data_IF_397002476045
#
_entry.id   IF_397002476045
#
_cell.length_a   1.000
_cell.length_b   1.000
_cell.length_c   1.000
_cell.angle_alpha   90.00
_cell.angle_beta   90.00
_cell.angle_gamma   90.00
#
_symmetry.space_group_name_H-M   'P 1'
#
loop_
_entity.id
_entity.type
_entity.pdbx_description
1 polymer ?
#
# COMPACT_ATOMS: atom_id res chain seq x y z
N UNK A 1 -3.34 -17.16 19.69
CA UNK A 1 -2.69 -16.84 18.18
C UNK A 1 -1.39 -15.87 18.41
N UNK A 2 -0.59 -16.21 17.68
CA UNK A 2 0.90 -15.28 17.36
C UNK A 2 0.51 -13.75 18.58
N UNK A 3 -0.52 -12.97 17.58
CA UNK A 3 -1.07 -12.06 17.48
C UNK A 3 -1.44 -11.72 18.87
N UNK A 4 -2.64 -12.29 19.04
CA UNK A 4 -2.82 -12.56 20.17
C UNK A 4 -2.05 -12.38 21.77
N UNK A 5 -1.31 -12.93 21.55
CA UNK A 5 0.04 -13.54 22.25
C UNK A 5 0.89 -12.26 22.74
N UNK A 6 1.23 -11.26 21.88
CA UNK A 6 2.03 -10.32 21.26
C UNK A 6 1.10 -8.80 22.02
N UNK A 7 -0.09 -9.18 22.21
CA UNK A 7 -0.92 -8.16 22.51
C UNK A 7 -1.49 -7.92 24.42
N UNK A 8 -0.63 -9.15 24.74
CA UNK A 8 -1.60 -9.71 25.88
C UNK A 8 -1.07 -7.98 27.06
N UNK A 9 0.18 -7.63 27.14
CA UNK A 9 0.89 -6.52 27.71
C UNK A 9 0.46 -5.10 27.59
N UNK A 10 -0.17 -4.96 26.28
CA UNK A 10 -0.49 -3.70 25.92
C UNK A 10 -1.96 -3.05 26.46
N UNK A 11 -2.10 -2.19 26.75
CA UNK A 11 -3.39 -1.62 27.43
C UNK A 11 -4.18 -1.56 26.41
N UNK A 12 -5.34 -2.42 26.08
CA UNK A 12 -6.44 -1.91 25.28
C UNK A 12 -6.75 -0.62 24.77
N UNK A 13 -6.40 0.58 25.37
CA UNK A 13 -6.54 1.83 24.36
C UNK A 13 -5.26 2.33 24.17
N UNK A 14 -4.72 1.47 23.70
CA UNK A 14 -3.21 1.39 23.11
C UNK A 14 -3.21 0.51 21.25
N UNK A 15 -4.29 -0.60 21.46
CA UNK A 15 -4.60 -1.48 20.62
C UNK A 15 -5.35 -0.37 19.49
N UNK A 16 -4.93 -0.74 18.38
CA UNK A 16 -5.88 -0.55 17.05
C UNK A 16 -5.60 -1.81 15.97
N UNK A 17 -6.40 -2.73 15.34
CA UNK A 17 -6.28 -3.42 14.65
C UNK A 17 -7.32 -3.27 13.25
N UNK A 18 -6.74 -3.28 12.27
CA UNK A 18 -7.29 -2.89 10.46
C UNK A 18 -6.90 -3.63 9.52
N UNK A 19 -8.13 -3.74 9.28
CA UNK A 19 -7.91 -4.91 7.98
C UNK A 19 -8.05 -4.17 6.83
N UNK A 20 -7.61 -4.01 5.92
CA UNK A 20 -7.73 -2.64 4.30
C UNK A 20 -8.31 -3.69 3.27
N UNK A 21 -7.50 -3.82 2.02
CA UNK A 21 -8.16 -4.18 0.92
C UNK A 21 -8.52 -5.62 0.39
N UNK A 22 -7.84 -6.77 1.20
CA UNK A 22 -8.40 -8.10 1.11
C UNK A 22 -9.77 -8.05 1.85
N UNK A 23 -9.69 -7.45 3.21
CA UNK A 23 -10.90 -7.87 3.84
C UNK A 23 -11.88 -7.02 3.68
N UNK A 24 -12.08 -5.80 2.52
CA UNK A 24 -13.36 -4.86 2.04
C UNK A 24 -13.61 -5.74 0.99
N UNK A 25 -13.01 -6.60 0.33
CA UNK A 25 -13.26 -7.28 -0.72
C UNK A 25 -13.69 -8.87 -0.82
N UNK A 26 -13.60 -9.32 0.63
CA UNK A 26 -13.68 -10.81 0.67
C UNK A 26 -15.50 -11.32 0.63
N UNK A 27 -15.42 -12.29 0.03
CA UNK A 27 -17.01 -12.62 0.36
C UNK A 27 -17.73 -13.15 1.75
N UNK A 28 -16.68 -14.02 2.39
CA UNK A 28 -16.66 -14.57 3.67
C UNK A 28 -16.24 -13.61 4.18
N UNK A 29 -16.23 -12.08 4.59
CA UNK A 29 -15.15 -11.56 5.81
C UNK A 29 -16.25 -11.46 7.11
N UNK A 30 -17.92 -11.65 6.83
CA UNK A 30 -18.28 -11.86 8.56
C UNK A 30 -17.75 -12.90 8.84
N UNK A 31 -17.49 -13.72 8.45
CA UNK A 31 -17.39 -14.95 9.01
C UNK A 31 -15.62 -15.39 9.94
N UNK A 32 -14.84 -14.32 9.25
CA UNK A 32 -13.76 -14.41 9.11
C UNK A 32 -13.39 -12.98 10.40
N UNK A 33 -13.77 -12.04 10.50
CA UNK A 33 -13.82 -11.01 11.13
C UNK A 33 -14.76 -11.59 12.75
N UNK A 34 -15.72 -12.84 12.62
CA UNK A 34 -16.13 -12.78 14.08
C UNK A 34 -14.92 -13.68 14.95
N UNK A 35 -14.08 -15.12 13.62
CA UNK A 35 -13.16 -16.00 14.65
C UNK A 35 -12.04 -15.10 14.98
N UNK A 36 -11.88 -14.14 14.11
CA UNK A 36 -10.53 -13.28 14.21
C UNK A 36 -10.85 -12.62 15.68
N UNK A 37 -12.00 -11.69 15.87
CA UNK A 37 -12.15 -10.74 17.39
C UNK A 37 -11.92 -11.52 17.99
N UNK A 38 -12.84 -13.20 17.95
CA UNK A 38 -12.95 -14.01 19.17
C UNK A 38 -11.30 -14.04 19.89
N UNK A 39 -10.69 -14.40 18.89
CA UNK A 39 -9.22 -15.18 18.88
C UNK A 39 -8.25 -13.99 19.32
N UNK A 40 -8.73 -12.78 18.87
CA UNK A 40 -7.50 -11.43 19.57
C UNK A 40 -8.19 -10.62 20.42
N UNK A 41 -9.44 -11.08 21.05
CA UNK A 41 -10.05 -9.93 22.17
C UNK A 41 -10.29 -8.46 21.78
N UNK A 42 -10.01 -8.10 20.62
CA UNK A 42 -9.58 -6.59 20.01
C UNK A 42 -10.94 -6.81 18.96
N UNK A 43 -11.36 -5.94 18.33
CA UNK A 43 -12.33 -5.67 17.60
C UNK A 43 -11.47 -5.51 16.23
N UNK A 44 -11.38 -6.12 15.06
CA UNK A 44 -10.43 -5.82 13.66
C UNK A 44 -11.16 -4.53 12.69
N UNK A 45 -10.88 -3.29 12.70
CA UNK A 45 -11.81 -2.69 11.58
C UNK A 45 -11.56 -2.34 10.10
N UNK A 46 -12.63 -2.73 9.55
CA UNK A 46 -12.61 -2.63 8.56
C UNK A 46 -12.02 -1.40 7.14
N UNK A 47 -10.96 -1.06 7.42
CA UNK A 47 -10.95 0.78 7.20
C UNK A 47 -10.69 1.23 5.28
N UNK A 48 -11.61 2.46 4.76
CA UNK A 48 -11.36 2.51 3.76
C UNK A 48 -10.09 2.51 2.99
N UNK A 49 -9.66 2.97 1.47
CA UNK A 49 -8.87 2.99 0.83
C UNK A 49 -8.14 4.27 1.45
N UNK A 50 -8.93 5.66 1.57
CA UNK A 50 -8.35 7.02 1.84
C UNK A 50 -8.33 6.46 3.33
N UNK A 51 -8.75 6.18 3.90
CA UNK A 51 -8.27 6.03 5.10
C UNK A 51 -6.86 5.22 5.62
N UNK A 52 -6.69 4.04 4.79
CA UNK A 52 -5.29 3.34 4.83
C UNK A 52 -4.42 4.26 3.93
N UNK A 53 -4.48 5.25 3.12
CA UNK A 53 -3.35 5.94 2.60
C UNK A 53 -3.09 7.29 3.44
N UNK A 54 -3.81 7.59 4.19
CA UNK A 54 -4.02 8.68 4.98
C UNK A 54 -3.23 8.19 6.50
N UNK A 55 -3.34 6.44 6.62
CA UNK A 55 -2.74 5.94 8.07
C UNK A 55 -1.08 6.17 7.38
N UNK A 56 -1.13 5.25 6.46
CA UNK A 56 0.76 5.36 5.75
C UNK A 56 1.56 6.54 5.75
N UNK A 57 0.57 7.68 4.62
CA UNK A 57 0.97 9.08 5.29
C UNK A 57 2.09 9.39 6.46
N UNK A 58 0.88 8.96 7.36
CA UNK A 58 1.02 9.67 8.74
C UNK A 58 2.51 8.72 9.23
N UNK A 59 2.72 7.21 8.86
CA UNK A 59 4.00 6.69 9.37
C UNK A 59 4.92 7.02 8.48
N UNK A 60 5.07 7.47 7.30
CA UNK A 60 6.22 7.83 6.58
C UNK A 60 6.38 9.28 6.80
N UNK A 61 5.65 10.22 7.08
CA UNK A 61 5.79 11.73 7.53
C UNK A 61 6.80 11.92 9.10
N UNK A 62 6.49 10.71 10.00
CA UNK A 62 7.38 9.92 11.03
C UNK A 62 8.65 9.41 11.19
N UNK A 63 8.99 8.73 9.87
CA UNK A 63 10.02 8.07 9.60
C UNK A 63 11.13 8.77 8.59
N UNK A 64 10.42 9.85 7.81
CA UNK A 64 11.05 10.15 6.59
C UNK A 64 11.66 12.03 7.03
N UNK A 65 12.66 12.13 7.47
CA UNK A 65 13.28 13.71 7.39
C UNK A 65 13.09 14.30 5.95
N UNK A 66 13.55 15.63 6.37
CA UNK A 66 13.12 16.29 4.98
C UNK A 66 12.12 17.09 5.05
N UNK A 67 12.64 18.53 4.12
CA UNK A 67 11.46 19.00 3.37
C UNK A 67 11.02 19.05 2.05
N UNK A 68 9.53 19.44 1.77
CA UNK A 68 8.97 19.77 0.23
C UNK A 68 7.83 18.02 0.62
N UNK A 69 7.38 18.55 -0.89
CA UNK A 69 6.42 17.79 -1.26
C UNK A 69 6.86 16.15 -1.70
N UNK A 70 6.14 15.15 -0.89
CA UNK A 70 6.61 13.42 -1.47
C UNK A 70 5.04 12.98 -1.73
N UNK A 71 5.83 12.76 -2.98
CA UNK A 71 4.62 11.17 -3.27
C UNK A 71 5.03 9.73 -2.72
N UNK A 72 3.87 9.69 -1.96
CA UNK A 72 4.14 8.13 -1.34
C UNK A 72 3.58 7.42 -2.20
N UNK A 73 4.04 6.30 -2.65
CA UNK A 73 3.36 4.78 -3.57
C UNK A 73 3.76 4.06 -2.38
N UNK A 74 2.45 3.06 -2.32
CA UNK A 74 2.41 1.75 -1.51
C UNK A 74 2.02 0.76 -2.72
N UNK A 75 2.31 -0.12 -2.81
CA UNK A 75 1.98 -0.76 -3.70
C UNK A 75 2.03 -2.61 -3.18
N UNK A 76 0.51 -2.64 -2.30
CA UNK A 76 -0.15 -3.43 -1.44
C UNK A 76 -0.46 -4.68 -2.44
N UNK A 77 -1.00 -5.86 -1.94
CA UNK A 77 -1.50 -7.04 -2.63
C UNK A 77 -2.65 -6.66 -3.75
N UNK A 78 -3.47 -6.42 -3.30
CA UNK A 78 -4.82 -6.03 -3.39
C UNK A 78 -5.29 -4.58 -4.26
N UNK A 79 -4.51 -3.38 -3.53
CA UNK A 79 -4.49 -2.08 -3.74
C UNK A 79 -3.46 -1.40 -3.73
N UNK A 80 -3.14 -0.39 -4.57
CA UNK A 80 -2.20 0.72 -4.16
C UNK A 80 -2.33 2.04 -3.99
N UNK A 81 -2.11 3.05 -2.71
CA UNK A 81 -1.74 3.69 -2.02
C UNK A 81 -1.16 5.03 -2.58
N UNK A 82 -1.53 5.79 -3.67
CA UNK A 82 -0.64 7.23 -3.70
C UNK A 82 -1.42 8.30 -2.95
N UNK A 83 0.00 8.61 -2.13
CA UNK A 83 -0.52 10.30 -1.79
C UNK A 83 0.61 11.39 -1.80
N UNK A 84 0.15 12.23 -1.56
CA UNK A 84 1.06 13.53 -2.71
C UNK A 84 0.67 14.21 -0.64
N UNK A 85 1.96 14.75 -0.22
CA UNK A 85 1.97 15.16 1.21
C UNK A 85 2.88 16.18 1.24
N UNK A 86 2.96 17.00 2.15
CA UNK A 86 4.16 17.91 2.80
C UNK A 86 4.34 17.87 4.41
N UNK A 87 5.11 17.92 5.23
CA UNK A 87 5.61 17.78 6.48
C UNK A 87 4.61 16.17 6.63
N UNK A 88 3.15 16.57 7.85
CA UNK A 88 2.08 15.79 8.34
C UNK A 88 1.10 15.85 7.47
N UNK A 89 0.47 17.03 6.52
CA UNK A 89 -0.34 17.08 5.73
C UNK A 89 -0.44 16.46 4.85
N UNK A 90 -1.50 15.57 4.47
CA UNK A 90 -1.61 14.77 3.15
C UNK A 90 -2.23 15.77 1.70
N UNK A 91 -1.77 16.13 0.85
CA UNK A 91 -2.56 17.57 0.21
C UNK A 91 -3.62 16.40 -1.47
N UNK A 92 -3.20 15.11 -1.69
CA UNK A 92 -4.04 13.83 -2.39
C UNK A 92 -3.84 12.73 -1.49
N UNK A 93 -4.68 11.90 -1.08
CA UNK A 93 -5.07 10.94 -0.83
C UNK A 93 -5.84 9.95 -2.33
N UNK A 94 -5.48 8.85 -2.15
CA UNK A 94 -6.36 7.75 -3.24
C UNK A 94 -5.65 6.50 -3.50
N UNK A 95 -6.69 5.78 -3.38
CA UNK A 95 -6.38 4.31 -3.60
C UNK A 95 -7.16 3.43 -4.80
N UNK A 96 -5.98 2.75 -5.09
CA UNK A 96 -6.66 2.44 -6.17
C UNK A 96 -6.60 0.76 -6.27
N UNK A 97 -7.85 0.24 -7.13
CA UNK A 97 -7.91 -1.40 -7.10
C UNK A 97 -6.41 -1.91 -8.03
N UNK A 98 -5.58 -1.79 -8.10
CA UNK A 98 -3.94 -1.76 -8.43
C UNK A 98 -3.51 -2.53 -7.69
N UNK A 99 -3.28 -3.70 -7.52
CA UNK A 99 -1.89 -4.60 -6.13
C UNK A 99 -1.26 -5.90 -6.42
N UNK A 100 -0.13 -5.96 -6.51
CA UNK A 100 0.66 -7.03 -7.11
C UNK A 100 -0.13 -8.09 -7.28
N UNK A 101 -0.34 -8.82 -6.44
CA UNK A 101 -1.70 -10.03 -6.15
C UNK A 101 -2.69 -10.19 -7.32
N UNK A 102 -3.55 -8.83 -7.14
CA UNK A 102 -4.59 -8.76 -8.19
C UNK A 102 -4.12 -8.43 -9.49
N UNK A 103 -3.05 -8.26 -9.58
CA UNK A 103 -2.44 -7.56 -11.17
C UNK A 103 -1.93 -9.17 -11.80
N UNK A 104 -1.21 -9.93 -10.98
CA UNK A 104 -1.02 -11.31 -11.06
C UNK A 104 -1.87 -12.00 -11.71
N UNK A 105 -3.13 -12.16 -10.95
CA UNK A 105 -4.19 -13.02 -10.89
C UNK A 105 -5.32 -12.33 -12.49
N UNK A 106 -4.91 -10.90 -12.81
CA UNK A 106 -5.77 -10.31 -13.87
C UNK A 106 -5.19 -10.42 -15.29
N UNK A 107 -3.72 -10.37 -15.25
CA UNK A 107 -2.86 -10.07 -16.31
C UNK A 107 -2.14 -11.27 -16.97
N UNK A 108 -2.20 -12.01 -15.78
CA UNK A 108 -0.73 -13.28 -15.77
C UNK A 108 -1.83 -14.35 -15.42
N UNK A 109 -2.39 -14.48 -15.73
CA UNK A 109 -3.61 -15.68 -15.39
C UNK A 109 -2.96 -17.40 -15.76
N UNK A 110 -2.04 -17.43 -16.94
CA UNK A 110 -1.45 -18.67 -17.18
C UNK A 110 -0.14 -18.60 -16.71
N UNK A 111 0.47 -17.17 -15.72
CA UNK A 111 1.43 -17.82 -15.52
C UNK A 111 2.80 -17.65 -16.10
N UNK A 112 2.56 -16.97 -17.30
CA UNK A 112 3.51 -16.72 -18.48
C UNK A 112 4.12 -15.49 -18.60
N UNK A 113 5.18 -14.99 -18.66
CA UNK A 113 6.33 -13.66 -18.48
C UNK A 113 6.26 -13.17 -19.79
N UNK A 114 4.89 -13.32 -20.82
CA UNK A 114 5.04 -12.69 -22.06
C UNK A 114 4.77 -11.33 -22.21
N UNK A 115 5.43 -10.39 -23.22
CA UNK A 115 5.55 -9.47 -23.32
C UNK A 115 4.14 -8.73 -23.63
N UNK A 116 3.19 -9.46 -24.46
CA UNK A 116 1.65 -9.34 -24.56
C UNK A 116 0.90 -9.58 -22.81
N UNK A 117 1.29 -10.21 -22.20
CA UNK A 117 0.66 -9.59 -21.01
C UNK A 117 1.12 -8.80 -19.90
N UNK A 118 2.57 -8.81 -20.47
CA UNK A 118 3.20 -7.01 -19.75
C UNK A 118 2.31 -5.67 -20.51
N UNK A 119 2.46 -6.02 -21.75
CA UNK A 119 1.72 -4.81 -22.52
C UNK A 119 0.51 -4.31 -21.83
N UNK A 120 -0.55 -5.77 -21.72
CA UNK A 120 -1.96 -5.44 -21.10
C UNK A 120 -2.02 -4.95 -19.88
N UNK A 121 -1.01 -5.37 -19.30
CA UNK A 121 -0.83 -5.33 -17.63
C UNK A 121 -0.58 -3.67 -17.58
N UNK A 122 0.36 -3.12 -17.98
CA UNK A 122 1.03 -1.65 -18.54
C UNK A 122 -0.53 -1.04 -18.97
N UNK A 123 -1.28 -1.14 -19.31
CA UNK A 123 -2.12 -0.32 -20.55
C UNK A 123 -3.15 -0.53 -19.43
N UNK A 124 -3.56 -1.42 -18.79
CA UNK A 124 -4.78 -1.26 -17.95
C UNK A 124 -4.18 -0.31 -16.23
N UNK A 125 -3.01 -0.30 -16.25
CA UNK A 125 -2.26 0.33 -14.99
C UNK A 125 -2.62 1.79 -15.41
N UNK A 126 -1.77 2.20 -16.29
CA UNK A 126 -1.80 3.78 -17.02
C UNK A 126 -4.00 3.89 -17.15
N UNK A 127 -4.80 3.19 -17.69
CA UNK A 127 -5.99 3.45 -17.42
C UNK A 127 -6.34 3.61 -16.33
N UNK A 128 -6.00 2.94 -15.11
CA UNK A 128 -6.06 2.96 -13.70
C UNK A 128 -5.77 4.17 -12.83
N UNK A 129 -4.73 4.60 -13.57
CA UNK A 129 -3.88 5.76 -13.24
C UNK A 129 -4.17 7.53 -13.47
N UNK A 130 -5.06 7.22 -14.58
CA UNK A 130 -5.60 8.44 -16.19
C UNK A 130 -6.22 9.39 -15.48
N UNK A 131 -7.42 8.57 -14.26
CA UNK A 131 -8.35 10.00 -13.50
C UNK A 131 -7.85 10.81 -12.34
N UNK A 132 -6.74 10.47 -11.79
CA UNK A 132 -5.86 11.05 -11.25
C UNK A 132 -4.86 11.89 -11.45
N UNK A 133 -4.56 11.67 -12.64
CA UNK A 133 -2.99 12.08 -13.28
C UNK A 133 -3.17 13.65 -13.15
N UNK A 134 -3.87 14.01 -13.94
CA UNK A 134 -4.08 15.80 -13.81
C UNK A 134 -3.86 16.17 -12.58
N UNK A 135 -4.64 15.64 -11.73
CA UNK A 135 -4.48 16.34 -9.81
C UNK A 135 -3.24 16.20 -9.52
N UNK A 136 -2.56 14.86 -9.67
CA UNK A 136 -1.33 14.91 -9.32
C UNK A 136 -0.31 15.73 -9.64
N UNK A 137 -0.28 15.76 -11.18
CA UNK A 137 0.35 16.16 -12.03
C UNK A 137 0.30 17.98 -11.67
N UNK A 138 -0.73 18.47 -11.10
CA UNK A 138 -0.72 19.87 -10.89
C UNK A 138 -0.16 19.82 -9.80
N UNK A 139 -0.82 19.31 -8.51
CA UNK A 139 -0.05 19.52 -6.92
C UNK A 139 1.41 19.50 -6.94
N UNK A 140 2.44 17.98 -8.29
CA UNK A 140 3.75 18.26 -8.22
C UNK A 140 4.51 17.72 -6.91
N UNK A 141 4.96 16.89 -6.81
CA UNK A 141 6.21 16.36 -5.73
C UNK A 141 7.56 16.58 -6.03
N UNK A 142 8.19 16.92 -4.68
CA UNK A 142 10.00 17.10 -4.55
C UNK A 142 10.92 15.61 -4.82
N UNK A 143 9.89 14.81 -3.55
CA UNK A 143 10.65 13.41 -3.71
C UNK A 143 9.65 12.28 -3.91
N UNK A 144 9.98 11.40 -4.54
CA UNK A 144 8.86 10.43 -4.62
C UNK A 144 9.43 8.90 -3.42
N UNK A 145 8.75 8.50 -2.76
CA UNK A 145 8.99 7.49 -1.39
C UNK A 145 8.32 6.32 -1.82
N UNK A 146 9.06 4.99 -1.47
CA UNK A 146 8.46 3.75 -2.04
C UNK A 146 7.73 3.13 -0.23
N UNK A 147 7.15 2.81 -0.04
CA UNK A 147 6.47 2.14 1.55
C UNK A 147 5.79 1.03 0.82
N UNK A 148 5.98 -0.07 1.21
CA UNK A 148 6.05 -1.49 1.57
C UNK A 148 6.88 -2.91 1.04
N UNK A 149 6.32 -3.86 1.18
CA UNK A 149 7.29 -4.81 0.94
C UNK A 149 7.65 -5.02 -1.11
N UNK A 150 6.69 -5.02 -1.94
CA UNK A 150 6.66 -4.32 -3.11
C UNK A 150 8.02 -3.66 -3.82
N UNK A 151 7.72 -2.89 -2.86
CA UNK A 151 8.62 -1.89 -3.36
C UNK A 151 10.32 -1.99 -2.74
N UNK A 152 10.39 -2.57 -1.72
CA UNK A 152 11.34 -3.32 -1.40
C UNK A 152 12.36 -4.73 -1.94
N UNK A 153 11.08 -5.33 -2.46
CA UNK A 153 11.62 -6.43 -3.62
C UNK A 153 12.00 -5.36 -5.09
N UNK A 154 11.47 -4.76 -5.04
CA UNK A 154 11.81 -4.26 -6.52
C UNK A 154 13.30 -2.92 -6.01
N UNK A 155 13.58 -2.93 -5.26
CA UNK A 155 14.57 -2.27 -4.64
C UNK A 155 15.94 -3.02 -4.92
N UNK A 156 15.53 -4.62 -3.81
CA UNK A 156 16.44 -5.44 -3.81
C UNK A 156 17.14 -5.83 -5.11
N UNK A 157 15.95 -6.36 -5.95
CA UNK A 157 16.13 -7.30 -7.61
C UNK A 157 17.27 -6.00 -8.55
N UNK A 158 16.83 -4.52 -8.36
CA UNK A 158 17.52 -3.45 -9.04
C UNK A 158 19.30 -3.31 -8.50
N UNK A 159 19.18 -3.19 -7.06
CA UNK A 159 20.36 -4.19 -6.83
C UNK A 159 21.57 -5.01 -6.94
N UNK A 160 21.10 -6.31 -7.38
CA UNK A 160 21.02 -7.42 -7.76
C UNK A 160 21.05 -7.03 -9.24
N UNK A 161 20.75 -6.77 -9.97
CA UNK A 161 21.46 -6.44 -11.28
C UNK A 161 22.55 -5.17 -11.16
N UNK A 162 23.03 -4.45 -10.57
CA UNK A 162 23.54 -3.41 -10.52
C UNK A 162 22.76 -2.41 -11.16
N UNK A 163 21.21 -2.24 -10.84
CA UNK A 163 20.92 -0.93 -11.05
C UNK A 163 21.22 -0.09 -10.33
N UNK A 164 22.35 0.69 -10.17
CA UNK A 164 22.31 1.98 -9.64
C UNK A 164 21.59 2.60 -7.78
N UNK A 165 22.91 3.13 -7.65
CA UNK A 165 22.80 3.28 -6.12
C UNK A 165 21.98 4.57 -5.00
N UNK A 166 20.81 5.23 -6.51
CA UNK A 166 19.90 6.38 -5.70
C UNK A 166 18.42 6.14 -5.14
N UNK A 167 17.96 4.74 -5.49
CA UNK A 167 16.89 4.59 -4.90
C UNK A 167 16.89 4.54 -2.62
N UNK A 168 16.89 5.20 -2.28
CA UNK A 168 16.38 5.79 -1.29
C UNK A 168 15.12 5.31 -0.66
N UNK A 169 14.77 4.50 -0.32
CA UNK A 169 13.74 3.54 0.13
C UNK A 169 13.45 4.09 1.73
N UNK A 170 12.29 4.32 2.01
CA UNK A 170 11.97 4.23 3.11
C UNK A 170 10.81 2.89 3.78
N UNK A 171 12.17 2.48 4.51
CA UNK A 171 11.63 1.21 5.38
C UNK A 171 10.30 1.56 6.47
N UNK A 172 9.09 1.16 6.24
CA UNK A 172 8.08 1.64 7.44
C UNK A 172 7.42 0.18 8.18
#
# INVERSE_FOLDING_TARGET
SLFAERLQDIPTQNIRIVGTATLRTATNVGIFLEKANQILGHKIEVICGEEEAATIYKGVAHTSGGSGRRLVVDIGGASTELIIGEGFEAKALTSLKMGCVTWLERHFKDRQLTVTNFNNAIEAAKETLRPILEQYTQIGWDVCVGASGTVQALQEIMLAQGMDEVLSLIHI
#
